data_IF_103319395230
#
_entry.id   IF_103319395230
#
_cell.length_a   1.000
_cell.length_b   1.000
_cell.length_c   1.000
_cell.angle_alpha   90.00
_cell.angle_beta   90.00
_cell.angle_gamma   90.00
#
_symmetry.space_group_name_H-M   'P 1'
#
loop_
_entity.id
_entity.type
_entity.pdbx_description
1 polymer ?
#
# COMPACT_ATOMS: atom_id res chain seq x y z
N UNK A 1 -17.66 41.20 -20.89
CA UNK A 1 -16.57 41.03 -20.47
C UNK A 1 -16.65 39.34 -21.50
N UNK A 2 -15.48 39.76 -22.51
CA UNK A 2 -15.58 38.18 -23.66
C UNK A 2 -15.21 37.59 -22.76
N UNK A 3 -15.28 35.88 -22.76
CA UNK A 3 -14.80 34.92 -22.07
C UNK A 3 -13.97 34.38 -23.18
N UNK A 4 -12.41 34.50 -22.92
CA UNK A 4 -11.87 34.21 -23.66
C UNK A 4 -11.24 32.78 -23.29
N UNK A 5 -11.40 31.85 -24.33
CA UNK A 5 -10.75 30.53 -24.49
C UNK A 5 -9.79 29.81 -23.81
N UNK A 6 -9.69 29.18 -23.01
CA UNK A 6 -7.63 28.97 -22.00
C UNK A 6 -7.17 28.65 -23.45
N UNK A 7 -5.79 29.09 -23.57
CA UNK A 7 -4.73 28.85 -24.47
C UNK A 7 -3.49 27.48 -23.44
N UNK A 8 -3.32 26.77 -24.70
CA UNK A 8 -2.18 26.08 -24.50
C UNK A 8 -0.98 26.16 -25.08
N UNK A 9 0.01 25.38 -24.47
CA UNK A 9 1.37 25.16 -25.06
C UNK A 9 1.11 23.82 -26.00
N UNK A 10 1.50 23.74 -26.83
CA UNK A 10 1.45 22.78 -27.45
C UNK A 10 2.97 22.27 -27.77
N UNK A 11 3.09 20.92 -27.40
CA UNK A 11 4.43 20.51 -27.32
C UNK A 11 4.78 19.92 -28.43
N UNK A 12 4.39 19.24 -29.65
CA UNK A 12 4.81 19.31 -30.88
C UNK A 12 4.80 20.48 -31.82
N UNK A 13 4.29 21.42 -31.75
CA UNK A 13 4.69 22.42 -32.13
C UNK A 13 5.32 23.23 -31.55
N UNK A 14 5.54 23.29 -30.34
CA UNK A 14 5.96 24.55 -29.54
C UNK A 14 5.36 25.74 -29.91
N UNK A 15 3.85 25.87 -29.94
CA UNK A 15 3.31 26.66 -30.00
C UNK A 15 2.12 27.19 -28.81
N UNK A 16 1.87 28.13 -28.48
CA UNK A 16 0.48 28.36 -27.80
C UNK A 16 -0.57 28.62 -29.14
N UNK A 17 -1.66 27.53 -28.65
CA UNK A 17 -2.76 27.18 -29.30
C UNK A 17 -4.16 27.59 -28.78
N UNK A 18 -5.49 28.22 -29.22
CA UNK A 18 -6.56 27.94 -28.19
C UNK A 18 -7.33 26.35 -28.10
N UNK A 19 -7.52 25.97 -27.01
CA UNK A 19 -8.24 24.81 -26.37
C UNK A 19 -9.43 24.87 -27.22
N UNK A 20 -9.64 23.63 -27.86
CA UNK A 20 -11.01 23.15 -28.28
C UNK A 20 -12.07 23.12 -27.83
N UNK A 21 -13.14 23.50 -28.18
CA UNK A 21 -14.57 23.67 -27.26
C UNK A 21 -14.92 22.25 -26.93
N UNK A 22 -14.08 21.46 -25.38
CA UNK A 22 -14.44 19.78 -25.82
C UNK A 22 -13.31 19.32 -25.69
N UNK A 23 -12.48 19.67 -25.39
CA UNK A 23 -11.10 19.23 -25.53
C UNK A 23 -10.88 19.01 -23.88
N UNK A 24 -11.20 18.06 -23.42
CA UNK A 24 -11.60 17.34 -22.01
C UNK A 24 -9.72 16.72 -22.31
N UNK A 25 -8.59 17.50 -21.80
CA UNK A 25 -7.21 16.59 -21.21
C UNK A 25 -7.90 15.63 -20.41
N UNK A 26 -7.57 14.33 -20.81
CA UNK A 26 -8.44 12.78 -20.53
C UNK A 26 -8.04 13.45 -18.78
N UNK A 27 -8.65 12.97 -18.02
CA UNK A 27 -8.36 12.85 -16.58
C UNK A 27 -7.24 11.87 -16.46
N UNK A 28 -6.83 11.23 -17.26
CA UNK A 28 -5.83 10.37 -17.23
C UNK A 28 -4.26 11.82 -17.14
N UNK A 29 -4.15 12.74 -17.77
CA UNK A 29 -3.12 13.22 -18.07
C UNK A 29 -3.25 14.53 -16.36
N UNK A 30 -4.60 14.89 -16.24
CA UNK A 30 -4.63 15.30 -14.94
C UNK A 30 -4.10 14.62 -13.83
N UNK A 31 -4.77 13.22 -13.08
CA UNK A 31 -4.35 12.07 -12.66
C UNK A 31 -2.71 11.61 -13.20
N UNK A 32 -2.10 11.45 -14.23
CA UNK A 32 -1.55 10.77 -14.69
C UNK A 32 -0.27 11.72 -14.17
N UNK A 33 0.11 12.42 -13.13
CA UNK A 33 1.21 13.00 -12.54
C UNK A 33 1.46 12.29 -11.27
N UNK A 34 0.38 11.12 -10.89
CA UNK A 34 0.42 9.61 -9.69
C UNK A 34 0.87 8.31 -10.57
N UNK A 35 0.54 8.72 -12.51
CA UNK A 35 0.44 7.18 -12.50
C UNK A 35 -0.50 5.97 -12.91
N UNK A 36 -1.79 6.87 -12.42
CA UNK A 36 -3.23 5.99 -12.44
C UNK A 36 -3.64 5.58 -11.61
N UNK A 37 -2.28 4.74 -11.30
CA UNK A 37 -2.15 3.83 -9.86
C UNK A 37 -2.36 3.86 -8.99
N UNK A 38 -3.92 4.32 -8.07
CA UNK A 38 -4.53 4.22 -6.76
C UNK A 38 -3.48 3.80 -5.38
N UNK A 39 -2.73 2.33 -5.92
CA UNK A 39 -1.77 1.74 -5.05
C UNK A 39 -0.44 2.78 -4.70
N UNK A 40 0.03 2.52 -3.88
CA UNK A 40 1.03 3.15 -3.47
C UNK A 40 2.12 1.90 -2.73
N UNK A 41 3.68 2.35 -3.21
CA UNK A 41 4.41 1.20 -3.60
C UNK A 41 4.15 -0.03 -3.94
N UNK A 42 3.73 -0.18 -5.29
CA UNK A 42 3.27 -1.41 -5.99
C UNK A 42 4.48 -2.48 -6.72
N UNK A 43 5.70 -1.57 -6.69
CA UNK A 43 6.63 -2.29 -7.26
C UNK A 43 7.37 -3.19 -6.14
N UNK A 44 6.84 -2.36 -4.84
CA UNK A 44 7.55 -2.66 -3.20
C UNK A 44 9.16 -2.21 -3.60
N UNK A 45 10.00 -0.94 -3.85
CA UNK A 45 10.58 -0.59 -3.85
C UNK A 45 11.31 0.12 -2.29
N UNK A 46 10.19 1.02 -1.48
CA UNK A 46 10.24 1.31 -0.25
C UNK A 46 9.68 0.25 1.08
N UNK A 47 10.89 0.08 1.71
CA UNK A 47 11.01 -0.80 2.79
C UNK A 47 11.36 -0.20 4.19
N UNK A 48 10.81 0.93 4.70
CA UNK A 48 11.00 1.91 6.00
C UNK A 48 11.11 1.04 7.07
N UNK A 49 10.17 -0.19 7.44
CA UNK A 49 9.61 -0.59 8.77
C UNK A 49 10.50 -1.97 8.72
N UNK A 50 11.26 -2.09 8.01
CA UNK A 50 12.27 -3.14 8.01
C UNK A 50 12.04 -4.32 6.56
N UNK A 51 12.50 -5.28 6.38
CA UNK A 51 12.87 -6.02 5.16
C UNK A 51 12.51 -7.95 5.53
N UNK A 52 11.88 -7.77 6.72
CA UNK A 52 11.61 -9.26 6.40
C UNK A 52 10.25 -9.03 7.60
N UNK A 53 9.46 -9.74 7.50
CA UNK A 53 7.89 -9.88 8.61
C UNK A 53 7.51 -11.09 8.90
N UNK A 54 6.98 -12.44 10.14
CA UNK A 54 6.65 -13.11 9.84
C UNK A 54 5.70 -13.44 11.27
N UNK A 55 5.51 -12.16 11.48
CA UNK A 55 4.22 -12.06 12.44
C UNK A 55 2.80 -11.62 12.01
N UNK A 56 1.97 -11.66 12.96
CA UNK A 56 0.41 -11.26 11.68
C UNK A 56 0.20 -9.82 12.29
N UNK A 57 -0.54 -9.08 11.44
CA UNK A 57 -1.20 -7.86 11.46
C UNK A 57 -0.73 -6.74 11.92
N UNK A 58 0.88 -6.88 10.80
CA UNK A 58 1.99 -5.77 10.76
C UNK A 58 2.01 -5.19 9.47
N UNK A 59 2.35 -3.98 9.10
CA UNK A 59 2.70 -3.47 7.75
C UNK A 59 4.17 -3.51 7.74
N UNK A 60 3.91 -4.41 6.35
CA UNK A 60 5.86 -4.71 5.90
C UNK A 60 6.37 -4.15 4.83
N UNK A 61 6.24 -4.20 3.59
CA UNK A 61 6.80 -2.84 2.60
C UNK A 61 5.51 -2.05 2.64
N UNK A 62 6.19 -0.88 2.82
CA UNK A 62 5.18 0.25 3.71
C UNK A 62 3.87 0.52 2.74
N UNK A 63 2.62 0.47 3.54
CA UNK A 63 1.39 0.45 3.09
C UNK A 63 1.09 -0.91 2.78
N UNK A 64 1.40 -1.92 2.61
CA UNK A 64 1.40 -3.61 2.80
C UNK A 64 1.20 -4.00 4.08
N UNK A 65 -0.27 -4.13 4.09
CA UNK A 65 -0.25 -4.98 5.48
C UNK A 65 -1.31 -6.36 5.70
N UNK A 66 -0.14 -7.41 6.13
CA UNK A 66 -0.43 -8.75 6.45
C UNK A 66 -0.94 -9.27 7.31
N UNK A 67 -1.89 -9.91 7.49
CA UNK A 67 -2.43 -10.72 8.30
C UNK A 67 -3.09 -12.71 8.05
N UNK A 68 -2.69 -13.20 8.70
CA UNK A 68 -2.59 -14.32 8.17
C UNK A 68 -2.21 -15.29 10.18
N UNK A 69 -2.94 -16.68 9.83
CA UNK A 69 -3.19 -17.56 11.19
C UNK A 69 -3.43 -18.88 10.78
N UNK A 70 -3.33 -19.76 11.42
CA UNK A 70 -2.66 -21.26 11.39
C UNK A 70 -2.00 -21.96 10.42
N UNK A 71 -0.86 -20.68 9.83
CA UNK A 71 0.09 -21.34 8.84
C UNK A 71 1.54 -21.08 9.73
N UNK A 72 2.50 -21.79 8.90
CA UNK A 72 3.60 -22.41 9.82
C UNK A 72 4.65 -21.65 8.43
N UNK A 73 6.41 -21.49 8.73
CA UNK A 73 6.94 -21.01 8.20
C UNK A 73 6.83 -19.65 7.44
N UNK A 74 5.84 -18.81 7.53
CA UNK A 74 5.27 -18.03 6.72
C UNK A 74 6.19 -16.74 7.14
N UNK A 75 6.72 -15.74 6.13
CA UNK A 75 7.32 -14.75 5.93
C UNK A 75 6.79 -13.72 4.75
N UNK A 76 6.94 -12.83 4.72
CA UNK A 76 7.00 -11.13 4.00
C UNK A 76 8.48 -10.87 3.89
N UNK A 77 8.76 -10.66 2.57
CA UNK A 77 10.17 -10.23 2.72
C UNK A 77 10.76 -9.38 1.64
N UNK A 78 11.40 -8.82 1.37
CA UNK A 78 11.98 -8.35 0.37
C UNK A 78 13.18 -8.90 -0.22
N UNK A 79 12.73 -9.29 -1.47
CA UNK A 79 13.78 -9.47 -2.33
C UNK A 79 14.92 -8.38 -3.29
N UNK A 80 16.02 -8.39 -3.39
CA UNK A 80 16.53 -7.40 -4.30
C UNK A 80 17.13 -7.79 -5.58
N UNK A 81 16.32 -7.11 -6.69
CA UNK A 81 16.39 -7.64 -7.77
C UNK A 81 17.61 -6.99 -8.32
N UNK A 82 18.29 -7.81 -9.18
CA UNK A 82 19.83 -7.66 -10.30
C UNK A 82 19.17 -6.67 -11.19
N UNK A 83 20.01 -5.25 -12.07
CA UNK A 83 19.74 -4.96 -12.89
C UNK A 83 19.45 -5.78 -14.18
N UNK A 84 19.01 -5.57 -14.77
CA UNK A 84 18.35 -6.07 -15.84
C UNK A 84 17.08 -7.98 -15.54
N UNK A 85 16.70 -8.04 -14.54
CA UNK A 85 15.80 -8.81 -14.16
C UNK A 85 14.76 -8.47 -14.88
N UNK A 86 14.10 -9.60 -15.49
CA UNK A 86 12.96 -9.74 -16.87
C UNK A 86 11.44 -9.76 -16.52
N UNK A 87 11.58 -10.22 -15.12
CA UNK A 87 10.45 -11.02 -14.48
C UNK A 87 9.55 -9.69 -13.92
N UNK A 88 10.32 -8.11 -13.21
CA UNK A 88 10.35 -7.26 -12.74
C UNK A 88 10.61 -6.31 -13.19
N UNK A 89 11.04 -6.08 -14.90
CA UNK A 89 11.66 -4.85 -15.13
C UNK A 89 11.13 -3.45 -14.88
N UNK A 90 12.22 -2.90 -13.98
CA UNK A 90 12.69 -1.50 -13.63
C UNK A 90 12.25 -1.14 -12.29
N UNK A 91 11.91 -2.94 -11.10
CA UNK A 91 11.72 -2.49 -10.26
C UNK A 91 13.04 -2.46 -9.65
N UNK A 92 13.72 -2.28 -8.32
CA UNK A 92 14.68 -2.69 -7.76
C UNK A 92 14.16 -4.01 -6.34
N UNK A 93 13.40 -4.20 -6.41
CA UNK A 93 12.93 -5.06 -5.71
C UNK A 93 11.50 -5.73 -6.04
N UNK A 94 11.58 -6.92 -5.14
CA UNK A 94 9.87 -7.49 -5.01
C UNK A 94 9.56 -8.15 -3.82
N UNK A 95 8.23 -8.47 -3.55
CA UNK A 95 7.97 -9.32 -2.50
C UNK A 95 7.85 -10.27 -2.61
N UNK A 96 8.82 -10.99 -1.86
CA UNK A 96 8.56 -12.77 -1.67
C UNK A 96 7.55 -13.04 -0.01
N UNK A 97 6.25 -13.79 -0.46
CA UNK A 97 5.61 -13.93 0.24
C UNK A 97 5.81 -15.60 0.54
N UNK A 98 5.92 -16.29 1.28
CA UNK A 98 6.39 -17.81 1.73
C UNK A 98 5.43 -18.18 2.87
N UNK A 99 5.03 -19.44 2.58
CA UNK A 99 4.45 -20.04 3.83
C UNK A 99 5.07 -21.91 3.78
N UNK A 100 5.34 -22.50 4.63
CA UNK A 100 5.91 -23.88 4.42
C UNK A 100 4.98 -25.02 5.00
N UNK A 101 4.07 -24.57 5.89
CA UNK A 101 2.57 -25.14 6.06
C UNK A 101 1.05 -24.65 6.70
N UNK A 102 0.29 -25.46 6.80
CA UNK A 102 -1.00 -24.81 7.21
C UNK A 102 -1.57 -25.94 8.09
N UNK A 103 -1.58 -25.27 9.62
CA UNK A 103 -2.12 -26.02 10.90
C UNK A 103 -3.06 -26.34 10.48
N UNK A 104 -4.35 -26.81 10.24
CA UNK A 104 -6.04 -26.98 9.93
C UNK A 104 -6.44 -26.63 8.55
N UNK A 105 -7.32 -27.13 7.92
CA UNK A 105 -8.75 -26.57 7.10
C UNK A 105 -9.05 -25.70 7.27
N UNK A 106 -9.23 -25.37 9.04
CA UNK A 106 -10.01 -24.04 9.44
C UNK A 106 -9.10 -23.49 10.02
N UNK A 107 -9.72 -22.21 9.94
CA UNK A 107 -9.10 -21.12 9.86
C UNK A 107 -7.43 -20.84 9.32
N UNK A 108 -6.90 -21.54 8.67
CA UNK A 108 -5.09 -21.61 8.25
C UNK A 108 -5.88 -20.20 7.10
N UNK A 109 -4.99 -19.10 7.04
CA UNK A 109 -4.65 -18.23 5.88
C UNK A 109 -3.77 -17.42 5.89
N UNK A 110 -3.11 -16.87 4.72
CA UNK A 110 -2.36 -15.83 4.70
C UNK A 110 -2.80 -15.01 3.60
N UNK A 111 -2.54 -13.58 3.45
CA UNK A 111 -3.53 -12.81 2.92
C UNK A 111 -2.35 -11.40 2.99
N UNK A 112 -2.00 -10.74 2.07
CA UNK A 112 -1.66 -9.15 2.42
C UNK A 112 -2.81 -7.87 1.16
N UNK A 113 -2.59 -7.26 2.20
CA UNK A 113 -4.01 -6.25 1.62
C UNK A 113 -3.10 -4.42 1.35
N UNK A 114 -3.63 -4.14 0.51
CA UNK A 114 -3.59 -2.36 0.46
C UNK A 114 -4.85 -2.11 0.70
N UNK A 115 -4.84 -1.01 1.79
CA UNK A 115 -6.20 -0.42 2.07
C UNK A 115 -6.00 0.99 1.25
N UNK A 116 -6.76 1.55 -0.18
CA UNK A 116 -6.45 2.56 -0.53
C UNK A 116 -7.54 3.86 -0.03
N UNK A 117 -7.14 5.04 0.81
CA UNK A 117 -8.08 5.95 1.46
C UNK A 117 -9.49 5.93 0.76
N UNK A 118 -10.48 6.49 1.46
CA UNK A 118 -12.07 6.74 1.06
C UNK A 118 -12.68 5.18 0.39
N UNK A 119 -13.90 4.90 1.31
CA UNK A 119 -14.35 3.83 0.70
C UNK A 119 -15.16 4.59 -0.87
N UNK A 120 -15.14 5.42 -1.28
CA UNK A 120 -15.23 6.19 -2.49
C UNK A 120 -14.70 5.84 -3.21
N UNK A 121 -13.42 5.44 -3.36
CA UNK A 121 -12.49 5.01 -4.56
C UNK A 121 -12.95 3.63 -5.02
N UNK A 122 -13.26 4.33 -6.13
CA UNK A 122 -14.13 2.74 -7.34
C UNK A 122 -15.62 2.55 -6.78
N UNK A 123 -15.98 2.95 -6.27
CA UNK A 123 -17.57 3.07 -5.69
C UNK A 123 -18.60 3.41 -6.93
N UNK A 124 -19.04 2.06 -6.97
CA UNK A 124 -19.88 2.28 -8.21
C UNK A 124 -19.31 2.21 -9.84
N UNK A 125 -18.14 1.97 -9.97
CA UNK A 125 -17.48 2.08 -11.70
C UNK A 125 -16.89 1.13 -11.49
N UNK A 126 -16.48 0.50 -12.43
CA UNK A 126 -15.46 -0.16 -13.27
C UNK A 126 -13.93 0.35 -12.54
N UNK A 127 -13.00 -0.82 -11.91
CA UNK A 127 -11.76 -0.64 -12.20
C UNK A 127 -11.27 -1.76 -12.19
N UNK A 128 -9.32 -1.80 -12.54
CA UNK A 128 -8.91 -3.14 -12.57
C UNK A 128 -7.66 -2.73 -11.79
N UNK A 129 -7.46 -4.10 -11.19
CA UNK A 129 -6.19 -4.58 -10.46
C UNK A 129 -5.75 -5.54 -11.69
N UNK A 130 -4.34 -4.81 -11.41
CA UNK A 130 -3.15 -5.85 -12.57
C UNK A 130 -1.75 -5.92 -11.64
N UNK A 131 -1.27 -7.01 -11.82
CA UNK A 131 0.26 -7.36 -11.37
C UNK A 131 0.80 -8.68 -11.46
N UNK A 132 2.37 -8.72 -11.51
CA UNK A 132 3.32 -9.83 -11.73
C UNK A 132 3.22 -10.86 -11.13
N UNK A 133 3.16 -11.81 -11.00
CA UNK A 133 3.88 -12.71 -10.13
C UNK A 133 4.10 -14.28 -10.52
N UNK A 134 5.61 -14.22 -9.78
CA UNK A 134 6.40 -15.20 -10.19
C UNK A 134 6.58 -16.67 -8.96
N UNK A 135 5.99 -17.23 -9.83
CA UNK A 135 5.73 -19.04 -9.06
C UNK A 135 7.29 -19.39 -9.26
N UNK A 136 8.44 -19.70 -8.85
CA UNK A 136 9.57 -20.51 -8.99
C UNK A 136 9.16 -22.07 -9.10
N UNK A 137 7.81 -22.60 -8.40
CA UNK A 137 8.28 -23.99 -8.63
C UNK A 137 6.81 -24.75 -9.72
N UNK A 138 6.29 -26.03 -9.33
CA UNK A 138 5.36 -25.86 -10.55
C UNK A 138 4.06 -25.59 -10.65
N UNK A 139 4.11 -25.89 -11.70
CA UNK A 139 2.09 -25.42 -12.12
C UNK A 139 1.02 -25.83 -11.37
N UNK A 140 0.24 -25.08 -11.47
CA UNK A 140 -1.15 -25.69 -10.60
C UNK A 140 -0.88 -24.66 -9.04
N UNK A 141 -0.02 -24.13 -8.47
CA UNK A 141 -0.04 -23.56 -7.31
C UNK A 141 -1.51 -22.54 -7.85
N UNK A 142 -1.92 -22.09 -6.94
CA UNK A 142 -3.45 -20.81 -6.74
C UNK A 142 -2.96 -19.91 -5.89
N UNK A 143 -3.53 -18.55 -6.06
CA UNK A 143 -3.89 -17.23 -5.30
C UNK A 143 -5.23 -17.12 -5.35
N UNK A 144 -5.65 -16.15 -4.38
CA UNK A 144 -7.26 -15.59 -4.99
C UNK A 144 -6.91 -13.89 -4.64
N UNK A 145 -7.85 -13.30 -5.43
CA UNK A 145 -7.98 -11.52 -5.45
C UNK A 145 -9.23 -11.72 -4.49
N UNK A 146 -9.59 -10.52 -3.72
CA UNK A 146 -10.67 -10.39 -3.36
C UNK A 146 -10.66 -8.67 -3.17
N UNK A 147 -12.23 -7.71 -3.02
CA UNK A 147 -11.72 -6.34 -3.15
C UNK A 147 -12.62 -5.96 -1.88
N UNK A 148 -12.34 -5.39 -0.82
CA UNK A 148 -13.42 -4.94 0.47
C UNK A 148 -13.59 -3.34 0.29
N UNK A 149 -14.39 -3.44 1.25
CA UNK A 149 -14.68 -1.67 1.10
C UNK A 149 -14.78 -1.56 2.85
N UNK A 150 -14.35 -0.98 3.91
CA UNK A 150 -14.31 -0.74 5.02
C UNK A 150 -14.67 0.99 5.00
N UNK A 151 -15.68 1.09 6.22
CA UNK A 151 -16.32 2.36 6.26
C UNK A 151 -15.90 2.88 7.59
N UNK A 152 -15.04 2.53 7.93
CA UNK A 152 -13.59 3.32 8.80
C UNK A 152 -14.58 3.30 10.50
N UNK A 153 -14.16 3.95 11.43
CA UNK A 153 -14.66 4.43 12.96
C UNK A 153 -16.05 4.94 12.68
N UNK A 154 -16.61 4.45 13.56
CA UNK A 154 -18.17 4.62 13.21
C UNK A 154 -19.36 4.51 12.27
N UNK A 155 -18.27 4.12 10.88
CA UNK A 155 -19.27 4.13 9.80
C UNK A 155 -19.81 2.80 9.81
N UNK A 156 -20.29 2.58 8.43
CA UNK A 156 -21.48 0.89 8.35
C UNK A 156 -20.48 -0.38 8.08
N UNK A 157 -21.07 -1.36 8.29
CA UNK A 157 -20.61 -2.06 8.39
C UNK A 157 -19.54 -2.45 7.43
N UNK A 158 -18.59 -3.64 7.60
CA UNK A 158 -17.64 -3.75 6.45
C UNK A 158 -18.37 -4.77 5.46
N UNK A 159 -18.03 -4.54 3.83
CA UNK A 159 -18.25 -5.62 2.88
C UNK A 159 -16.65 -6.41 2.50
N UNK A 160 -17.20 -7.41 2.77
CA UNK A 160 -15.33 -8.68 2.83
C UNK A 160 -16.56 -9.31 1.01
N UNK A 161 -15.41 -9.95 0.54
CA UNK A 161 -16.03 -10.55 -0.93
C UNK A 161 -16.17 -10.33 -1.67
N UNK A 162 -15.94 -8.98 -2.21
CA UNK A 162 -16.42 -8.65 -3.57
C UNK A 162 -15.66 -9.09 -4.34
N UNK A 163 -16.26 -9.90 -5.46
CA UNK A 163 -16.17 -10.12 -6.58
C UNK A 163 -14.39 -11.45 -6.45
N UNK A 164 -14.28 -12.06 -5.43
CA UNK A 164 -13.47 -13.09 -5.34
C UNK A 164 -12.43 -13.88 -6.28
N UNK A 165 -12.26 -14.29 -7.03
CA UNK A 165 -11.67 -14.88 -7.91
C UNK A 165 -10.35 -15.95 -7.75
N UNK A 166 -10.07 -16.73 -7.58
CA UNK A 166 -9.31 -17.87 -8.03
C UNK A 166 -8.02 -17.83 -9.47
N UNK A 167 -6.94 -17.67 -8.91
CA UNK A 167 -5.72 -17.79 -10.16
C UNK A 167 -5.05 -19.10 -10.21
N UNK A 168 -5.10 -19.77 -11.26
CA UNK A 168 -4.06 -20.89 -11.18
C UNK A 168 -2.86 -20.55 -12.26
N UNK A 169 -1.51 -20.65 -11.47
CA UNK A 169 -0.59 -20.20 -11.87
C UNK A 169 0.35 -21.07 -12.35
N UNK A 170 0.64 -20.58 -13.49
CA UNK A 170 1.43 -21.91 -14.01
C UNK A 170 3.06 -21.36 -13.38
N UNK A 171 4.05 -22.32 -13.87
CA UNK A 171 5.70 -22.28 -13.73
C UNK A 171 5.90 -20.84 -14.01
N UNK A 172 6.91 -20.06 -13.49
CA UNK A 172 7.61 -19.04 -14.31
C UNK A 172 6.79 -17.60 -13.89
N UNK A 173 7.08 -16.84 -14.65
CA UNK A 173 5.91 -15.23 -14.71
C UNK A 173 4.57 -15.22 -14.89
N UNK A 174 3.72 -15.14 -14.38
CA UNK A 174 2.17 -14.93 -14.18
C UNK A 174 1.72 -13.27 -14.19
N UNK A 175 1.38 -12.87 -15.10
CA UNK A 175 0.22 -11.45 -15.07
C UNK A 175 -1.10 -12.07 -14.91
N UNK A 176 -1.17 -11.29 -13.45
CA UNK A 176 -2.53 -11.64 -13.17
C UNK A 176 -3.27 -9.95 -13.83
N UNK A 177 -5.00 -9.97 -14.05
CA UNK A 177 -5.58 -8.82 -14.43
C UNK A 177 -6.94 -9.23 -13.69
N UNK A 178 -7.84 -8.57 -13.16
CA UNK A 178 -8.91 -8.83 -12.29
C UNK A 178 -9.83 -7.49 -12.70
N UNK A 179 -10.87 -6.94 -13.50
CA UNK A 179 -11.90 -5.68 -13.72
C UNK A 179 -12.63 -6.21 -12.26
N UNK A 180 -13.51 -4.93 -11.18
CA UNK A 180 -14.30 -5.29 -10.43
C UNK A 180 -14.95 -4.04 -10.78
N UNK A 181 -16.43 -4.03 -10.40
CA UNK A 181 -16.93 -2.75 -10.35
C UNK A 181 -17.26 -2.85 -8.40
N UNK A 182 -16.94 -1.98 -7.58
CA UNK A 182 -17.01 -1.96 -5.98
C UNK A 182 -18.23 -1.57 -6.17
N UNK A 183 -19.28 -1.92 -4.96
CA UNK A 183 -20.59 -1.76 -4.50
C UNK A 183 -20.85 -0.39 -4.41
N UNK A 184 -21.79 0.59 -4.58
CA UNK A 184 -21.84 1.86 -4.42
C UNK A 184 -22.10 2.23 -2.87
N UNK A 185 -21.47 3.40 -2.62
CA UNK A 185 -22.06 3.68 -0.91
C UNK A 185 -22.78 4.44 -1.02
N UNK A 186 -23.65 4.78 -1.89
CA UNK A 186 -24.91 5.55 -1.59
C UNK A 186 -25.47 5.40 -0.09
N UNK A 187 -26.18 6.28 1.11
CA UNK A 187 -26.85 6.08 1.81
C UNK A 187 -25.62 4.91 3.06
N UNK A 188 -24.56 4.76 3.20
CA UNK A 188 -23.40 4.70 3.92
C UNK A 188 -23.21 5.37 4.47
N UNK A 189 -22.78 5.46 5.68
CA UNK A 189 -21.62 6.53 6.56
C UNK A 189 -20.69 6.32 6.84
N UNK A 190 -19.59 6.97 6.30
CA UNK A 190 -18.03 6.46 5.93
C UNK A 190 -17.18 7.47 7.12
N UNK A 191 -16.82 6.92 7.93
CA UNK A 191 -16.24 7.30 9.07
C UNK A 191 -13.98 7.18 8.67
N UNK A 192 -13.75 8.19 9.94
CA UNK A 192 -12.49 8.21 9.72
C UNK A 192 -11.75 6.78 9.40
N UNK A 193 -10.55 6.59 8.40
CA UNK A 193 -9.76 5.15 8.31
C UNK A 193 -10.91 3.94 7.61
N UNK A 194 -11.78 4.84 6.44
CA UNK A 194 -12.63 4.07 5.42
C UNK A 194 -11.82 4.23 4.21
N UNK A 195 -11.53 2.84 3.45
CA UNK A 195 -10.91 2.63 2.68
C UNK A 195 -11.39 1.69 1.47
N UNK A 196 -11.50 1.54 0.00
CA UNK A 196 -11.25 0.50 -0.73
C UNK A 196 -9.92 -0.06 -1.06
N UNK A 197 -10.45 -1.63 -0.56
CA UNK A 197 -9.28 -2.64 -0.24
C UNK A 197 -9.37 -3.35 -0.95
N UNK A 198 -7.64 -3.84 -1.69
CA UNK A 198 -7.41 -4.98 -2.67
C UNK A 198 -6.82 -6.50 -1.67
N UNK A 199 -7.00 -7.30 -1.32
CA UNK A 199 -6.29 -8.07 -0.55
C UNK A 199 -6.55 -9.66 -1.19
N UNK A 200 -5.05 -9.78 -1.65
CA UNK A 200 -4.26 -11.16 -2.27
C UNK A 200 -3.75 -12.09 -1.20
N UNK A 201 -4.80 -13.22 -1.53
CA UNK A 201 -4.68 -14.40 -0.43
C UNK A 201 -3.30 -15.92 -1.28
N UNK A 202 -2.97 -15.91 -0.25
CA UNK A 202 -1.79 -17.21 -0.78
C UNK A 202 -2.31 -18.21 -0.24
N UNK A 203 -2.87 -18.24 0.73
CA UNK A 203 -3.43 -19.71 1.37
C UNK A 203 -5.07 -19.34 1.95
N UNK A 204 -5.88 -19.92 1.83
CA UNK A 204 -7.44 -20.21 2.83
C UNK A 204 -7.77 -21.54 2.93
N UNK A 205 -7.92 -21.54 3.73
CA UNK A 205 -9.08 -22.43 4.53
C UNK A 205 -10.80 -22.17 4.25
N UNK A 206 -11.39 -23.05 4.73
CA UNK A 206 -12.95 -23.82 4.30
C UNK A 206 -13.63 -21.90 5.00
N UNK A 207 -13.27 -21.61 5.94
CA UNK A 207 -13.73 -21.03 6.72
C UNK A 207 -13.97 -19.07 5.78
N UNK A 208 -13.00 -19.25 5.04
CA UNK A 208 -12.64 -18.35 4.01
C UNK A 208 -12.87 -18.21 3.01
N UNK A 209 -13.68 -19.39 2.50
CA UNK A 209 -14.50 -19.41 0.72
C UNK A 209 -15.11 -18.86 0.33
N UNK A 210 -16.14 -17.64 1.06
CA UNK A 210 -16.77 -16.70 0.66
C UNK A 210 -15.81 -15.74 0.07
N UNK A 211 -14.76 -15.59 0.67
CA UNK A 211 -13.78 -14.52 0.22
C UNK A 211 -12.82 -15.02 -0.50
N UNK A 212 -12.65 -16.41 -0.80
CA UNK A 212 -11.39 -16.64 -1.71
C UNK A 212 -11.70 -17.47 -2.82
N UNK A 213 -13.02 -17.27 -3.03
CA UNK A 213 -14.04 -18.92 -4.32
C UNK A 213 -13.30 -19.81 -4.08
N UNK A 214 -13.13 -20.08 -2.72
CA UNK A 214 -12.39 -21.39 -2.73
C UNK A 214 -10.98 -21.76 -2.73
N UNK A 215 -10.36 -21.29 -2.68
CA UNK A 215 -8.73 -21.55 -3.03
C UNK A 215 -7.91 -22.16 -2.52
N UNK A 216 -8.60 -22.57 -1.22
CA UNK A 216 -8.06 -23.99 -0.31
C UNK A 216 -6.06 -23.60 -0.15
N UNK A 217 -6.05 -24.76 0.83
CA UNK A 217 -4.76 -24.57 0.86
C UNK A 217 -3.64 -24.21 0.29
N UNK A 218 -2.35 -23.55 0.17
CA UNK A 218 -1.30 -23.71 -0.28
C UNK A 218 0.09 -23.40 0.66
N UNK A 219 1.03 -24.06 -0.37
CA UNK A 219 2.63 -23.98 0.09
C UNK A 219 3.44 -23.28 -0.63
N UNK A 220 5.07 -22.44 -0.61
CA UNK A 220 5.88 -22.22 -0.70
C UNK A 220 6.36 -21.14 -0.94
N UNK A 221 6.84 -20.42 -1.91
CA UNK A 221 7.31 -19.17 -1.92
C UNK A 221 6.57 -18.36 -3.35
N UNK A 222 6.03 -17.04 -3.30
CA UNK A 222 5.42 -16.62 -4.64
C UNK A 222 6.59 -15.43 -4.47
N UNK A 223 6.82 -14.73 -5.65
CA UNK A 223 7.24 -12.83 -5.39
C UNK A 223 6.11 -12.36 -6.63
N UNK A 224 5.57 -11.00 -5.88
CA UNK A 224 4.94 -10.28 -6.63
C UNK A 224 5.73 -8.60 -6.89
N UNK A 225 4.98 -8.21 -7.78
CA UNK A 225 5.25 -6.78 -8.20
C UNK A 225 4.80 -5.97 -9.35
N UNK A 226 4.75 -5.10 -9.31
CA UNK A 226 4.41 -4.08 -10.41
C UNK A 226 2.34 -4.15 -10.26
N UNK A 227 2.22 -4.30 -8.97
CA UNK A 227 0.88 -4.12 -8.47
C UNK A 227 0.17 -2.73 -8.71
N UNK A 228 -0.85 -3.05 -9.87
CA UNK A 228 -1.60 -1.45 -9.92
C UNK A 228 -3.32 -1.75 -10.16
N UNK A 229 -3.80 -0.58 -9.15
CA UNK A 229 -5.21 -0.40 -9.76
C UNK A 229 -5.78 0.97 -9.43
N UNK A 230 -6.29 0.40 -11.02
CA UNK A 230 -6.47 1.42 -11.55
C UNK A 230 -8.23 1.62 -12.00
N UNK A 231 -9.14 3.40 -12.59
CA UNK A 231 -10.37 3.53 -13.09
C UNK A 231 -10.11 2.98 -13.90
N UNK A 232 -11.31 2.37 -14.63
CA UNK A 232 -11.55 1.76 -15.84
C UNK A 232 -11.76 -0.02 -15.77
N UNK A 233 -11.88 -0.64 -17.08
CA UNK A 233 -12.23 -2.09 -17.37
C UNK A 233 -11.23 -2.52 -18.08
N UNK A 234 -10.46 -2.10 -18.35
CA UNK A 234 -9.37 -2.76 -19.06
C UNK A 234 -7.59 -1.80 -18.03
N UNK A 235 -6.44 -2.95 -17.95
CA UNK A 235 -5.75 -2.70 -17.27
C UNK A 235 -4.77 -2.03 -17.98
N UNK A 236 -4.25 -1.01 -17.59
CA UNK A 236 -2.94 -0.21 -18.39
C UNK A 236 -1.51 -0.89 -18.04
N UNK A 237 -0.46 -0.36 -18.69
CA UNK A 237 0.74 -1.04 -18.66
C UNK A 237 1.13 -0.32 -16.94
N UNK A 238 1.94 -0.80 -15.77
CA UNK A 238 2.16 -0.31 -15.24
C UNK A 238 3.51 0.63 -14.96
N UNK A 239 3.11 1.79 -15.19
CA UNK A 239 3.82 3.09 -14.82
C UNK A 239 4.60 3.32 -13.71
N UNK A 240 5.69 2.93 -13.51
CA UNK A 240 6.61 3.70 -11.85
C UNK A 240 6.62 4.80 -11.99
N UNK A 241 5.79 4.94 -11.10
CA UNK A 241 6.27 6.95 -9.99
C UNK A 241 7.67 6.87 -10.06
N UNK A 242 7.92 8.15 -10.27
CA UNK A 242 9.60 8.80 -10.20
C UNK A 242 9.90 7.90 -8.68
N UNK A 243 10.77 7.59 -7.96
CA UNK A 243 10.92 7.36 -6.95
C UNK A 243 11.30 8.09 -5.79
N UNK A 244 11.55 9.41 -5.91
CA UNK A 244 11.08 10.55 -5.04
C UNK A 244 9.45 10.82 -4.85
N UNK A 245 8.83 10.67 -5.76
CA UNK A 245 7.19 10.91 -5.27
C UNK A 245 6.78 9.55 -4.49
N UNK A 246 6.77 8.34 -4.80
CA UNK A 246 6.79 7.06 -4.22
C UNK A 246 7.04 7.32 -2.55
N UNK A 247 8.41 7.25 -2.80
CA UNK A 247 8.67 7.60 -1.35
C UNK A 247 7.82 8.77 -0.39
N UNK A 248 7.81 9.65 -0.89
CA UNK A 248 7.25 10.89 -0.36
C UNK A 248 5.43 10.66 0.15
N UNK A 249 4.60 9.37 -0.97
CA UNK A 249 3.40 9.28 -0.51
C UNK A 249 3.57 8.06 0.34
N UNK A 250 4.79 7.27 0.47
CA UNK A 250 5.45 6.29 1.78
C UNK A 250 5.17 6.99 2.98
N UNK A 251 5.67 8.11 3.20
CA UNK A 251 6.19 8.91 4.46
C UNK A 251 4.83 9.80 4.67
N UNK A 252 3.68 9.72 4.04
CA UNK A 252 2.47 10.01 4.46
C UNK A 252 1.80 9.44 5.63
N UNK A 253 2.10 7.97 5.40
CA UNK A 253 1.73 6.87 6.42
C UNK A 253 2.98 6.23 7.38
N UNK A 254 3.93 6.65 7.13
CA UNK A 254 5.09 6.01 8.05
C UNK A 254 6.39 6.70 7.57
N UNK A 255 6.66 7.46 8.79
CA UNK A 255 8.32 7.81 8.49
C UNK A 255 9.39 7.04 9.63
N UNK A 256 10.76 6.85 9.20
CA UNK A 256 11.59 6.96 10.40
C UNK A 256 12.21 8.70 10.48
N UNK A 257 12.00 9.49 11.78
CA UNK A 257 12.06 10.47 12.02
C UNK A 257 13.65 10.22 12.63
N UNK A 258 14.89 10.81 12.08
CA UNK A 258 15.99 11.16 13.18
C UNK A 258 16.27 12.29 14.11
N UNK A 259 16.84 12.23 14.83
CA UNK A 259 16.77 13.43 15.86
C UNK A 259 17.89 13.44 17.04
N UNK A 260 19.11 14.06 17.67
CA UNK A 260 19.32 14.59 19.21
C UNK A 260 18.71 14.18 19.79
N UNK A 261 18.29 13.56 20.60
CA UNK A 261 18.13 13.38 22.60
C UNK A 261 18.61 14.55 23.21
N UNK A 262 18.40 15.20 23.77
CA UNK A 262 18.86 16.70 24.11
C UNK A 262 19.16 16.18 25.79
N UNK A 263 20.36 15.94 26.15
CA UNK A 263 20.77 16.00 28.31
C UNK A 263 20.16 17.34 28.68
N UNK A 264 20.82 18.61 27.89
CA UNK A 264 20.64 19.95 28.59
C UNK A 264 19.93 20.95 27.60
N UNK A 265 20.08 21.61 28.05
CA UNK A 265 19.13 23.11 27.10
C UNK A 265 17.43 22.87 27.50
N UNK A 266 16.84 22.97 26.47
CA UNK A 266 15.23 23.64 26.53
C UNK A 266 14.70 21.95 26.71
N UNK A 267 13.60 22.11 27.49
CA UNK A 267 12.61 20.70 28.03
C UNK A 267 11.91 20.07 27.04
N UNK A 268 12.06 21.01 26.00
CA UNK A 268 11.11 20.89 24.51
C UNK A 268 11.64 20.80 23.52
N UNK A 269 12.34 19.79 22.61
CA UNK A 269 12.15 20.45 21.62
C UNK A 269 11.45 19.61 20.53
N UNK A 270 10.70 20.45 19.37
CA UNK A 270 10.45 19.88 18.61
C UNK A 270 10.91 19.38 17.25
N UNK A 271 10.16 18.58 16.80
CA UNK A 271 10.88 17.33 15.71
C UNK A 271 9.71 17.34 14.18
N UNK A 272 9.71 17.88 13.22
CA UNK A 272 8.68 18.03 11.83
C UNK A 272 8.98 16.53 11.12
N UNK A 273 7.43 15.98 10.74
CA UNK A 273 7.27 15.32 9.67
C UNK A 273 7.85 15.70 8.35
N UNK A 274 8.64 15.16 7.32
CA UNK A 274 8.61 15.43 5.90
C UNK A 274 7.65 15.65 5.20
N UNK A 275 6.42 15.08 5.74
CA UNK A 275 5.20 15.48 4.89
C UNK A 275 4.15 15.47 5.83
N UNK A 276 2.93 15.96 5.89
CA UNK A 276 1.96 15.68 6.38
C UNK A 276 1.68 14.09 6.88
N UNK A 277 1.27 13.66 7.56
CA UNK A 277 0.82 12.53 8.02
C UNK A 277 -0.80 11.84 8.08
N UNK A 278 -1.32 11.32 7.55
CA UNK A 278 -2.18 10.90 7.23
C UNK A 278 -3.53 11.24 8.45
N UNK A 279 -2.98 10.82 9.73
CA UNK A 279 -3.73 11.26 11.16
C UNK A 279 -2.70 10.58 12.36
N UNK A 280 -2.62 11.46 13.00
CA UNK A 280 -1.69 11.83 14.38
C UNK A 280 -1.17 10.36 14.36
N UNK A 281 0.22 10.47 14.10
CA UNK A 281 1.22 8.84 14.74
C UNK A 281 0.95 8.77 15.85
N UNK A 282 1.45 7.02 15.68
CA UNK A 282 2.40 6.57 17.14
C UNK A 282 3.70 6.84 17.00
N UNK A 283 4.35 6.66 17.85
CA UNK A 283 5.66 7.08 17.92
C UNK A 283 6.55 5.90 18.66
N UNK A 284 7.02 5.44 17.99
CA UNK A 284 8.36 4.17 18.51
C UNK A 284 9.27 4.45 18.53
N UNK A 285 10.25 4.40 19.55
CA UNK A 285 11.89 4.83 19.49
C UNK A 285 12.10 3.53 19.31
N UNK A 286 13.64 3.50 18.20
CA UNK A 286 14.01 2.30 17.34
C UNK A 286 15.38 2.47 17.82
N UNK A 287 16.01 3.36 18.55
CA UNK A 287 17.37 3.93 18.75
C UNK A 287 17.80 3.77 20.13
N UNK A 288 18.71 4.23 20.58
CA UNK A 288 18.85 4.89 21.91
C UNK A 288 17.81 5.08 23.31
N UNK A 289 17.76 4.59 24.07
CA UNK A 289 16.61 4.93 25.06
C UNK A 289 16.73 6.49 25.45
N UNK A 290 15.85 7.01 25.01
CA UNK A 290 15.47 8.70 25.41
C UNK A 290 14.97 8.65 27.02
N UNK A 291 14.75 7.87 28.06
CA UNK A 291 13.96 8.08 29.17
C UNK A 291 15.19 8.95 29.92
N UNK A 292 14.73 9.43 30.77
CA UNK A 292 13.34 9.63 30.93
C UNK A 292 12.41 10.44 30.09
N UNK A 293 13.02 11.45 29.29
CA UNK A 293 12.19 12.02 28.04
C UNK A 293 11.33 11.04 27.21
N UNK A 294 9.99 11.57 26.39
CA UNK A 294 9.18 11.16 25.93
C UNK A 294 8.94 11.95 24.63
N UNK A 295 8.11 11.22 23.59
CA UNK A 295 7.58 11.57 22.68
C UNK A 295 6.42 11.83 22.61
N UNK A 296 6.18 13.02 22.12
CA UNK A 296 4.52 13.44 21.95
C UNK A 296 4.17 14.08 20.72
N UNK A 297 2.92 13.33 20.31
CA UNK A 297 2.91 13.53 19.15
C UNK A 297 1.61 15.10 19.14
N UNK A 298 1.55 15.06 20.32
CA UNK A 298 0.83 16.34 20.62
C UNK A 298 -0.18 16.79 19.67
N UNK A 299 -1.43 15.74 19.32
CA UNK A 299 -2.35 15.46 18.16
C UNK A 299 -2.24 16.43 16.87
N UNK A 300 -1.18 16.46 16.40
CA UNK A 300 -0.23 17.07 15.51
C UNK A 300 0.42 15.85 14.08
N UNK A 301 -0.18 16.27 13.02
CA UNK A 301 -0.05 15.22 11.63
C UNK A 301 1.49 15.92 11.00
N UNK A 302 2.08 17.04 11.47
CA UNK A 302 2.92 17.40 11.32
C UNK A 302 4.38 17.71 11.93
N UNK A 303 4.14 17.64 12.87
CA UNK A 303 4.95 17.59 14.02
C UNK A 303 5.06 17.09 15.41
N UNK A 304 5.81 16.35 16.01
CA UNK A 304 5.79 15.94 17.55
C UNK A 304 7.20 16.85 18.33
N UNK A 305 6.66 16.55 19.74
CA UNK A 305 8.04 16.77 20.59
C UNK A 305 8.72 15.83 21.29
N UNK A 306 9.85 15.97 21.86
CA UNK A 306 9.97 15.54 22.60
C UNK A 306 10.38 16.25 24.28
N UNK A 307 9.51 15.70 25.05
CA UNK A 307 9.22 16.27 26.28
C UNK A 307 10.11 16.11 27.20
N UNK A 308 11.14 16.64 28.11
CA UNK A 308 11.95 16.61 28.46
C UNK A 308 13.39 16.00 28.01
N UNK A 309 14.19 15.46 29.04
CA UNK A 309 15.91 15.30 28.99
C UNK A 309 16.46 14.27 28.93
N UNK A 310 16.86 13.53 28.21
CA UNK A 310 17.71 12.03 28.17
C UNK A 310 18.76 12.13 28.99
N UNK A 311 19.39 11.13 29.56
CA UNK A 311 20.84 10.84 30.58
C UNK A 311 21.92 11.72 29.63
N UNK A 312 22.16 11.64 28.27
CA UNK A 312 23.17 11.84 27.66
C UNK A 312 22.48 12.58 26.32
N UNK A 313 23.43 13.21 25.62
CA UNK A 313 23.47 13.43 24.48
C UNK A 313 23.11 12.46 23.19
N UNK A 314 22.17 11.95 22.45
CA UNK A 314 22.51 11.01 22.02
C UNK A 314 21.28 10.69 20.45
N UNK A 315 22.48 10.63 19.79
CA UNK A 315 21.74 10.14 18.12
C UNK A 315 20.52 9.09 18.69
N UNK A 316 19.86 9.51 18.00
CA UNK A 316 18.15 8.45 18.03
C UNK A 316 17.36 9.10 16.99
N UNK A 317 16.35 7.98 17.17
CA UNK A 317 14.99 8.06 15.38
C UNK A 317 14.19 7.09 16.17
N UNK A 318 13.07 7.70 15.83
CA UNK A 318 11.31 7.27 15.89
C UNK A 318 10.94 6.69 14.80
N UNK A 319 10.06 5.77 14.70
CA UNK A 319 9.34 5.69 13.70
C UNK A 319 8.12 6.00 14.20
N UNK A 320 7.43 6.89 13.31
CA UNK A 320 6.29 7.74 13.39
C UNK A 320 5.43 7.01 12.33
N UNK A 321 4.46 6.64 12.78
CA UNK A 321 3.12 5.27 12.61
C UNK A 321 1.82 5.76 12.30
N UNK A 322 1.48 6.04 10.53
CA UNK A 322 -0.18 6.61 10.73
C UNK A 322 -0.96 5.57 9.64
N UNK A 323 -0.51 4.24 9.81
CA UNK A 323 -1.13 3.30 9.19
C UNK A 323 -2.66 2.88 9.95
N UNK A 324 -3.02 2.65 9.53
CA UNK A 324 -4.83 1.74 10.08
C UNK A 324 -4.79 0.36 10.43
#
# INVERSE_FOLDING_TARGET
>A
MTIQTPLILNQATGRIEELSVGDTLSGLLTEGYAGGNRLINGDFDVWQRGTSFATTAVYGPDRWFMQQGGVSGQTLAKNTLLPGDTNFPGSESNLIVTLTGNSSASGAHQVFEQRVEDCRTFAGVPSTLSFRVFNPGAAGRKIAVEFVQTFGAGGSGFLLGIAPEVFTLAAGLNIITKTVTLPSVAGKTAGVGSAAVVAIWTTAGSDFIQRTAGLGLQTGSLYFGQMKWELGSVATPFVRRDPGVELLLCYRYGEPVGFIANADGPYYSTYYYKVPKRVVPTLTVLGNSISPATLNPRGSTTWFSMDGRAPSAVASYCFADAEI
#
